data_IF_846146226986
#
_entry.id   IF_846146226986
#
_cell.length_a   1.000
_cell.length_b   1.000
_cell.length_c   1.000
_cell.angle_alpha   90.00
_cell.angle_beta   90.00
_cell.angle_gamma   90.00
#
_symmetry.space_group_name_H-M   'P 1'
#
loop_
_entity.id
_entity.type
_entity.pdbx_description
1 polymer ?
#
# COMPACT_ATOMS: atom_id res chain seq x y z
N UNK A 1 -20.75 4.81 24.81
CA UNK A 1 -20.03 5.53 24.81
C UNK A 1 -19.17 5.34 24.39
N UNK A 2 -17.78 5.74 24.06
CA UNK A 2 -16.29 5.23 23.46
C UNK A 2 -15.45 6.76 23.72
N UNK A 3 -14.28 6.46 23.95
CA UNK A 3 -13.22 7.43 23.88
C UNK A 3 -12.30 8.18 22.35
N UNK A 4 -12.61 8.72 22.11
CA UNK A 4 -11.84 9.35 20.96
C UNK A 4 -10.83 10.71 21.00
N UNK A 5 -9.88 10.66 20.87
CA UNK A 5 -8.69 11.01 20.99
C UNK A 5 -8.49 11.77 19.23
N UNK A 6 -8.46 13.24 19.54
CA UNK A 6 -7.95 13.85 18.47
C UNK A 6 -6.81 14.76 18.27
N UNK A 7 -5.73 14.25 17.61
CA UNK A 7 -4.11 14.68 18.12
C UNK A 7 -3.48 15.47 16.35
N UNK A 8 -3.30 16.64 16.95
CA UNK A 8 -3.05 17.68 15.59
C UNK A 8 -1.66 17.75 15.68
N UNK A 9 -1.08 17.54 14.79
CA UNK A 9 0.23 17.79 13.89
C UNK A 9 0.69 18.96 13.21
N UNK A 10 1.98 18.95 13.32
CA UNK A 10 2.27 20.75 11.95
C UNK A 10 2.22 20.39 11.15
N UNK A 11 1.62 21.14 10.11
CA UNK A 11 1.08 20.73 8.61
C UNK A 11 2.19 20.64 7.77
N UNK A 12 2.36 19.60 7.04
CA UNK A 12 3.68 19.58 6.72
C UNK A 12 3.99 19.14 4.75
N UNK A 13 4.27 20.20 4.52
CA UNK A 13 4.46 20.59 3.23
C UNK A 13 5.29 19.66 2.14
N UNK A 14 5.99 18.39 2.46
CA UNK A 14 6.87 17.64 1.89
C UNK A 14 5.83 16.01 1.69
N UNK A 15 6.18 15.38 1.17
CA UNK A 15 5.17 14.44 1.20
C UNK A 15 5.80 13.01 2.56
N UNK A 16 7.62 13.23 1.81
CA UNK A 16 8.19 12.39 2.36
C UNK A 16 7.99 12.40 3.83
N UNK A 17 8.29 13.62 4.36
CA UNK A 17 7.84 13.89 6.00
C UNK A 17 6.80 13.15 6.52
N UNK A 18 5.73 13.08 5.54
CA UNK A 18 4.65 12.59 6.11
C UNK A 18 5.08 11.08 6.13
N UNK A 19 5.52 10.59 4.96
CA UNK A 19 5.78 9.15 5.21
C UNK A 19 6.22 8.32 6.44
N UNK A 20 7.27 9.57 7.14
CA UNK A 20 8.00 9.02 8.37
C UNK A 20 7.44 9.66 9.86
N UNK A 21 6.98 11.06 9.18
CA UNK A 21 5.83 11.43 10.56
C UNK A 21 4.65 10.71 11.26
N UNK A 22 3.74 10.11 10.62
CA UNK A 22 2.67 9.63 10.63
C UNK A 22 2.84 8.06 11.24
N UNK A 23 3.69 7.46 10.37
CA UNK A 23 4.25 6.00 11.16
C UNK A 23 4.70 6.16 12.33
N UNK A 24 5.67 6.94 12.90
CA UNK A 24 5.70 7.47 14.32
C UNK A 24 5.00 7.41 14.75
N UNK A 25 4.08 8.24 14.67
CA UNK A 25 2.69 8.76 15.39
C UNK A 25 1.92 7.55 16.22
N UNK A 26 1.48 6.82 15.05
CA UNK A 26 0.89 5.69 15.18
C UNK A 26 1.50 4.35 16.03
N UNK A 27 2.97 4.79 15.76
CA UNK A 27 4.00 3.33 16.75
C UNK A 27 3.52 3.96 17.81
N UNK A 28 4.12 5.73 18.49
CA UNK A 28 3.54 6.20 19.49
C UNK A 28 1.96 5.83 20.44
N UNK A 29 1.13 5.58 19.60
CA UNK A 29 0.06 5.60 19.93
C UNK A 29 -0.05 4.06 20.17
N UNK A 30 0.09 3.04 19.55
CA UNK A 30 -0.01 1.44 19.71
C UNK A 30 1.13 1.42 21.02
N UNK A 31 2.32 1.94 21.07
CA UNK A 31 3.19 2.08 22.53
C UNK A 31 1.98 2.12 23.92
N UNK A 32 1.35 3.59 23.50
CA UNK A 32 0.66 4.18 24.69
C UNK A 32 -0.82 3.16 25.05
N UNK A 33 -1.28 2.06 23.86
CA UNK A 33 -2.22 0.98 24.25
C UNK A 33 -1.67 -0.01 24.61
N UNK A 34 0.01 -0.32 25.13
CA UNK A 34 0.23 -1.58 25.20
C UNK A 34 -0.28 -2.24 26.47
N UNK A 35 -0.71 -0.91 27.31
CA UNK A 35 -1.42 -1.80 29.04
C UNK A 35 -2.80 -2.04 28.58
N UNK A 36 -3.50 -1.61 28.06
CA UNK A 36 -4.91 -1.16 27.84
C UNK A 36 -5.62 -2.33 27.08
N UNK A 37 -4.83 -3.00 26.09
CA UNK A 37 -5.16 -4.02 24.59
C UNK A 37 -4.51 -4.62 24.38
N UNK A 38 -5.11 -5.71 23.62
CA UNK A 38 -3.92 -6.67 22.97
C UNK A 38 -4.23 -6.32 21.31
N UNK A 39 -2.81 -5.97 20.97
CA UNK A 39 -2.33 -5.37 19.34
C UNK A 39 -3.27 -5.90 18.00
N UNK A 40 -3.95 -7.04 18.30
CA UNK A 40 -5.01 -7.84 17.48
C UNK A 40 -6.32 -6.96 17.71
N UNK A 41 -6.32 -6.00 18.78
CA UNK A 41 -7.92 -5.32 19.04
C UNK A 41 -7.38 -3.90 18.11
N UNK A 42 -6.23 -3.49 17.57
CA UNK A 42 -5.76 -2.21 17.06
C UNK A 42 -5.99 -2.17 15.32
N UNK A 43 -6.50 -1.81 14.71
CA UNK A 43 -6.65 -1.14 13.70
C UNK A 43 -6.55 -0.14 13.31
N UNK A 44 -5.59 -0.04 11.89
CA UNK A 44 -5.37 1.22 11.63
C UNK A 44 -5.78 1.40 10.00
N UNK A 45 -6.42 2.26 10.02
CA UNK A 45 -7.33 2.53 8.63
C UNK A 45 -6.71 3.74 7.64
N UNK A 46 -6.63 3.67 6.85
CA UNK A 46 -5.58 4.57 5.82
C UNK A 46 -6.48 4.56 4.41
N UNK A 47 -6.21 5.79 3.94
CA UNK A 47 -6.96 5.76 2.87
C UNK A 47 -5.82 5.23 1.50
N UNK A 48 -4.73 4.95 0.92
CA UNK A 48 -4.46 4.80 0.40
C UNK A 48 -3.30 3.83 0.55
N UNK A 49 -3.16 2.86 -0.18
CA UNK A 49 -2.03 1.40 0.06
C UNK A 49 -0.77 1.89 0.01
N UNK A 50 0.05 3.29 -0.13
CA UNK A 50 1.08 3.58 0.20
C UNK A 50 1.40 3.84 1.80
N UNK A 51 0.45 4.62 2.16
CA UNK A 51 0.52 5.02 3.34
C UNK A 51 0.14 3.93 4.96
N UNK A 52 -0.66 2.70 3.77
CA UNK A 52 -0.35 1.77 4.87
C UNK A 52 0.93 0.66 4.70
N UNK A 53 1.29 0.86 3.53
CA UNK A 53 2.73 0.27 3.77
C UNK A 53 3.80 0.89 4.13
N UNK A 54 4.09 2.59 4.77
CA UNK A 54 4.81 3.26 4.88
C UNK A 54 4.53 2.48 6.67
N UNK A 55 3.15 2.79 7.24
CA UNK A 55 2.97 2.07 8.28
C UNK A 55 3.82 0.83 8.70
N UNK A 56 3.49 0.05 7.76
CA UNK A 56 3.51 -1.19 8.26
C UNK A 56 5.15 -1.55 7.84
N UNK A 57 6.34 -1.08 7.26
CA UNK A 57 7.23 -0.71 6.92
C UNK A 57 8.29 -0.10 8.38
N UNK A 58 7.73 0.66 9.42
CA UNK A 58 8.17 1.43 10.09
C UNK A 58 7.41 0.29 11.30
N UNK A 59 6.58 0.12 11.81
CA UNK A 59 6.18 -1.11 12.97
C UNK A 59 6.57 -2.43 12.54
N UNK A 60 7.33 -3.24 11.11
CA UNK A 60 8.18 -4.15 10.59
C UNK A 60 9.52 -3.74 11.44
N UNK A 61 10.21 -2.65 11.76
CA UNK A 61 11.20 -2.37 12.26
C UNK A 61 11.61 -1.95 13.31
N UNK A 62 10.39 -1.74 14.14
CA UNK A 62 10.10 -1.81 15.61
C UNK A 62 9.90 -2.98 15.83
N UNK A 63 9.72 -4.41 15.53
CA UNK A 63 9.14 -5.50 15.62
C UNK A 63 8.16 -5.47 16.64
N UNK A 64 7.06 -4.69 15.82
CA UNK A 64 5.74 -4.80 16.21
C UNK A 64 4.85 -5.60 15.26
N UNK A 65 4.55 -6.91 15.20
CA UNK A 65 3.40 -8.19 14.68
C UNK A 65 2.42 -7.18 14.01
N UNK A 66 2.37 -7.05 12.67
CA UNK A 66 1.51 -6.67 12.21
C UNK A 66 0.73 -7.72 10.73
N UNK A 67 -0.88 -7.40 10.48
CA UNK A 67 -1.64 -7.98 9.66
C UNK A 67 -1.74 -6.95 8.55
N UNK A 68 -1.54 -6.90 7.46
CA UNK A 68 -1.45 -5.66 6.33
C UNK A 68 -2.20 -6.59 5.12
N UNK A 69 -3.19 -6.90 4.52
CA UNK A 69 -3.87 -7.05 3.57
C UNK A 69 -2.70 -6.47 2.21
N UNK A 70 -1.91 -5.47 2.20
CA UNK A 70 -1.38 -5.08 1.12
C UNK A 70 0.48 -5.21 1.36
N UNK A 71 0.97 -5.31 2.46
CA UNK A 71 2.02 -5.23 3.06
C UNK A 71 2.40 -6.41 3.11
N UNK A 72 1.60 -7.96 3.06
CA UNK A 72 1.82 -9.15 2.72
C UNK A 72 1.17 -9.59 1.69
N UNK A 73 1.44 -9.10 0.75
CA UNK A 73 1.50 -9.46 -1.07
C UNK A 73 2.63 -10.21 -1.01
N UNK A 74 2.96 -11.72 -1.62
CA UNK A 74 3.79 -12.04 -1.41
C UNK A 74 4.65 -11.68 -2.91
N UNK A 75 3.53 -10.85 -3.89
CA UNK A 75 4.51 -10.52 -4.75
C UNK A 75 5.08 -9.03 -4.48
N UNK A 76 4.91 -8.62 -3.68
CA UNK A 76 5.83 -7.05 -3.05
C UNK A 76 6.88 -7.40 -2.28
N UNK A 77 7.16 -8.40 -2.16
CA UNK A 77 8.73 -8.55 -1.86
C UNK A 77 9.77 -8.79 -2.63
N UNK A 78 10.77 -8.06 -2.58
CA UNK A 78 12.04 -7.75 -3.61
C UNK A 78 12.42 -8.89 -3.44
N UNK A 79 12.53 -9.94 -2.84
CA UNK A 79 13.33 -11.08 -2.75
C UNK A 79 12.36 -12.34 -3.25
N UNK A 80 11.25 -12.10 -3.49
CA UNK A 80 10.53 -13.28 -4.23
C UNK A 80 10.35 -12.67 -6.16
N UNK A 81 10.40 -11.13 -6.11
CA UNK A 81 10.21 -10.48 -7.03
C UNK A 81 11.72 -10.81 -7.91
N UNK A 82 12.09 -10.90 -7.23
CA UNK A 82 13.58 -11.29 -7.57
C UNK A 82 14.01 -12.54 -8.60
N UNK A 83 13.13 -13.78 -7.79
CA UNK A 83 13.01 -15.04 -7.94
C UNK A 83 12.09 -15.27 -9.56
N UNK A 84 11.05 -14.30 -8.98
CA UNK A 84 10.31 -14.12 -10.40
C UNK A 84 11.28 -13.86 -11.88
N UNK A 85 11.57 -12.39 -11.44
CA UNK A 85 12.71 -12.03 -12.31
C UNK A 85 13.10 -12.99 -13.15
N UNK A 86 14.28 -13.56 -12.41
CA UNK A 86 14.66 -14.44 -13.10
C UNK A 86 13.98 -15.70 -13.59
N UNK A 87 13.11 -16.67 -12.78
CA UNK A 87 12.42 -17.32 -13.69
C UNK A 87 11.49 -17.10 -15.45
N UNK A 88 11.53 -15.59 -14.98
CA UNK A 88 10.71 -14.64 -16.45
C UNK A 88 12.64 -15.19 -17.52
N UNK A 89 13.26 -14.38 -16.99
CA UNK A 89 14.60 -14.59 -17.90
C UNK A 89 14.89 -16.44 -18.46
N UNK A 90 14.78 -16.94 -17.42
CA UNK A 90 15.06 -18.40 -17.99
C UNK A 90 14.20 -18.65 -18.96
N UNK A 91 12.75 -18.45 -18.93
CA UNK A 91 11.92 -19.40 -19.68
C UNK A 91 12.16 -18.00 -21.00
N UNK A 92 12.26 -17.24 -21.00
CA UNK A 92 12.71 -16.23 -22.37
C UNK A 92 14.08 -14.80 -22.02
N UNK A 93 15.13 -15.79 -23.00
CA UNK A 93 16.40 -14.81 -22.68
C UNK A 93 16.54 -13.83 -22.95
N UNK A 94 15.71 -13.01 -23.91
CA UNK A 94 15.37 -11.74 -24.87
C UNK A 94 14.86 -10.42 -23.56
N UNK A 95 14.41 -11.19 -22.58
CA UNK A 95 13.00 -10.65 -21.82
C UNK A 95 14.14 -9.29 -21.07
N UNK A 96 14.33 -8.28 -21.47
CA UNK A 96 15.18 -6.98 -20.87
C UNK A 96 14.63 -6.50 -19.87
N UNK A 97 13.59 -6.64 -19.35
CA UNK A 97 12.75 -6.33 -18.70
C UNK A 97 12.97 -6.85 -17.10
N UNK A 98 12.63 -8.31 -16.95
CA UNK A 98 13.46 -9.01 -16.49
C UNK A 98 15.10 -8.83 -16.01
N UNK A 99 15.98 -9.11 -17.05
CA UNK A 99 17.36 -8.37 -16.86
C UNK A 99 17.72 -7.65 -16.02
N UNK A 100 16.74 -6.54 -16.66
CA UNK A 100 16.74 -4.88 -15.56
C UNK A 100 16.63 -5.50 -13.80
N UNK A 101 15.68 -5.79 -14.14
CA UNK A 101 14.99 -6.36 -12.18
C UNK A 101 15.64 -6.83 -11.71
N UNK A 102 16.69 -8.08 -12.14
CA UNK A 102 17.40 -9.46 -11.62
C UNK A 102 18.66 -8.16 -11.56
N UNK A 103 19.34 -7.28 -12.34
CA UNK A 103 20.58 -6.65 -12.00
C UNK A 103 20.38 -5.39 -10.92
N UNK A 104 19.19 -4.94 -11.13
CA UNK A 104 18.89 -4.04 -10.30
C UNK A 104 18.57 -4.24 -8.65
N UNK A 105 17.86 -5.42 -8.49
CA UNK A 105 17.91 -6.26 -6.93
C UNK A 105 19.33 -6.59 -6.84
N UNK A 106 19.88 -7.52 -7.52
CA UNK A 106 21.56 -7.49 -7.07
C UNK A 106 22.63 -6.55 -7.01
N UNK A 107 22.31 -5.48 -7.82
CA UNK A 107 23.15 -4.38 -7.35
C UNK A 107 22.95 -3.74 -6.08
N UNK A 108 21.64 -3.58 -5.69
CA UNK A 108 21.37 -3.13 -4.15
C UNK A 108 21.51 -4.31 -2.85
N UNK A 109 22.21 -5.46 -3.43
CA UNK A 109 22.45 -6.39 -1.96
C UNK A 109 24.02 -7.11 -2.47
N UNK A 110 24.69 -6.53 -3.37
CA UNK A 110 26.05 -7.26 -3.56
C UNK A 110 27.19 -5.86 -3.01
N UNK A 111 26.77 -5.13 -2.37
CA UNK A 111 27.54 -3.70 -2.35
C UNK A 111 28.59 -3.30 -3.52
N UNK A 112 28.08 -3.13 -4.71
CA UNK A 112 28.83 -2.91 -5.62
C UNK A 112 29.07 -1.79 -5.57
N UNK A 113 30.61 -1.39 -5.43
CA UNK A 113 31.03 0.33 -5.17
C UNK A 113 31.06 1.02 -6.46
N UNK A 114 30.36 0.10 -7.80
CA UNK A 114 30.44 1.47 -8.83
C UNK A 114 28.77 1.69 -8.63
N UNK A 115 28.64 3.02 -9.63
CA UNK A 115 27.21 3.17 -9.85
C UNK A 115 26.30 2.28 -10.36
N UNK A 116 25.43 2.33 -10.27
CA UNK A 116 23.96 1.80 -10.47
C UNK A 116 23.83 1.81 -11.99
N UNK A 117 23.57 3.08 -12.19
CA UNK A 117 23.21 3.26 -13.86
C UNK A 117 24.54 2.25 -14.92
N UNK A 118 26.01 2.53 -14.37
CA UNK A 118 27.58 2.16 -15.15
C UNK A 118 27.38 0.54 -15.14
N UNK A 119 26.88 0.25 -13.50
CA UNK A 119 26.70 -1.01 -13.27
C UNK A 119 25.32 -2.05 -14.58
N UNK A 120 23.91 -1.46 -14.44
CA UNK A 120 23.23 -2.55 -15.19
C UNK A 120 23.70 -1.96 -16.95
N UNK A 121 24.24 -0.88 -17.05
CA UNK A 121 24.37 -0.60 -18.43
C UNK A 121 25.31 -1.77 -19.24
N UNK A 122 26.70 -1.66 -18.18
CA UNK A 122 27.61 -2.73 -18.48
C UNK A 122 27.00 -4.20 -19.05
N UNK A 123 26.35 -4.35 -18.09
CA UNK A 123 25.70 -5.89 -18.09
C UNK A 123 24.14 -6.39 -18.70
N UNK A 124 23.40 -5.47 -18.99
CA UNK A 124 22.01 -5.47 -19.32
C UNK A 124 21.93 -5.92 -21.02
N UNK A 125 23.06 -5.45 -21.52
CA UNK A 125 23.08 -5.62 -22.75
C UNK A 125 23.78 -7.35 -23.42
N UNK A 126 24.47 -7.96 -22.28
CA UNK A 126 25.10 -9.37 -22.24
C UNK A 126 23.82 -9.97 -22.47
N UNK A 127 24.05 -11.20 -23.30
CA UNK A 127 22.93 -12.48 -23.36
C UNK A 127 22.78 -13.47 -22.01
N UNK A 128 22.29 -13.49 -21.55
CA UNK A 128 21.98 -14.37 -20.13
C UNK A 128 23.26 -15.10 -19.92
N UNK A 129 23.81 -15.66 -20.80
CA UNK A 129 25.16 -17.30 -20.07
C UNK A 129 26.10 -15.83 -19.92
N UNK A 130 26.75 -14.78 -20.43
CA UNK A 130 27.80 -14.24 -20.46
C UNK A 130 27.29 -13.16 -19.32
N UNK A 131 26.32 -12.80 -18.91
CA UNK A 131 26.34 -12.12 -18.26
C UNK A 131 26.19 -12.93 -16.83
N UNK A 132 25.77 -14.40 -16.36
CA UNK A 132 25.78 -14.78 -15.33
C UNK A 132 28.00 -14.97 -15.20
N UNK A 133 28.45 -15.21 -16.03
CA UNK A 133 29.84 -15.18 -16.06
C UNK A 133 30.21 -14.21 -15.84
N UNK A 134 30.16 -12.72 -16.34
CA UNK A 134 30.80 -11.42 -15.49
C UNK A 134 30.25 -11.53 -14.25
N UNK A 135 28.59 -12.09 -14.06
CA UNK A 135 28.84 -11.88 -12.48
C UNK A 135 29.55 -12.84 -11.47
N UNK A 136 30.42 -13.82 -12.05
CA UNK A 136 31.13 -14.06 -11.39
C UNK A 136 32.33 -13.16 -10.87
N UNK A 137 32.79 -12.33 -11.14
CA UNK A 137 33.67 -10.94 -10.71
C UNK A 137 33.05 -10.44 -9.49
N UNK A 138 31.72 -10.68 -9.09
CA UNK A 138 31.05 -10.29 -8.19
C UNK A 138 30.63 -11.13 -7.13
N UNK A 139 31.40 -12.19 -6.76
CA UNK A 139 31.37 -13.65 -6.38
C UNK A 139 29.79 -14.39 -6.48
N UNK A 140 29.19 -13.98 -7.83
CA UNK A 140 27.79 -14.27 -7.86
C UNK A 140 28.23 -15.74 -9.07
N UNK A 141 27.71 -16.80 -8.30
CA UNK A 141 27.60 -17.87 -9.26
C UNK A 141 26.63 -18.53 -9.73
N UNK A 142 25.83 -18.80 -10.92
CA UNK A 142 24.59 -19.18 -11.37
C UNK A 142 25.08 -19.71 -12.46
N UNK A 143 24.42 -21.26 -12.80
CA UNK A 143 23.75 -21.81 -14.16
C UNK A 143 22.42 -22.02 -14.59
N UNK A 144 21.99 -21.02 -15.58
CA UNK A 144 20.75 -20.97 -15.72
C UNK A 144 20.32 -22.24 -16.60
N UNK A 145 21.04 -22.98 -16.84
CA UNK A 145 20.96 -24.54 -17.92
C UNK A 145 20.62 -25.69 -16.80
N UNK A 146 20.89 -25.46 -15.25
CA UNK A 146 20.96 -26.39 -14.65
C UNK A 146 19.06 -26.62 -13.78
N UNK A 147 18.18 -25.27 -14.19
CA UNK A 147 17.21 -25.01 -13.94
C UNK A 147 16.28 -26.08 -14.71
N UNK A 148 16.60 -26.02 -16.26
CA UNK A 148 16.12 -27.45 -17.31
C UNK A 148 15.92 -28.97 -17.23
N UNK A 149 17.03 -28.98 -15.68
CA UNK A 149 16.86 -30.21 -15.03
C UNK A 149 16.68 -30.49 -14.20
N UNK A 150 15.79 -29.63 -13.12
CA UNK A 150 14.96 -29.72 -12.16
C UNK A 150 13.69 -29.26 -12.38
N UNK A 151 12.64 -30.13 -11.60
CA UNK A 151 11.04 -29.69 -11.52
C UNK A 151 11.48 -28.33 -10.73
N UNK A 152 10.25 -27.64 -11.09
CA UNK A 152 9.85 -25.96 -10.68
C UNK A 152 10.12 -25.59 -9.55
N UNK A 153 9.71 -26.62 -8.46
CA UNK A 153 10.26 -26.16 -7.10
C UNK A 153 11.74 -26.83 -6.90
N UNK A 154 12.23 -27.86 -6.72
CA UNK A 154 14.18 -27.50 -6.91
C UNK A 154 14.73 -26.83 -7.97
N UNK A 155 14.31 -26.16 -9.05
CA UNK A 155 14.96 -24.92 -9.60
C UNK A 155 14.62 -23.61 -9.08
N UNK A 156 13.51 -23.65 -8.33
CA UNK A 156 13.44 -22.62 -7.65
C UNK A 156 14.35 -22.33 -5.87
N UNK A 157 14.18 -23.78 -5.56
CA UNK A 157 14.80 -23.92 -4.29
C UNK A 157 16.31 -23.49 -4.74
N UNK A 158 17.48 -24.22 -5.58
CA UNK A 158 18.57 -23.98 -6.34
C UNK A 158 19.04 -22.47 -6.53
N UNK A 159 17.93 -21.44 -7.17
CA UNK A 159 17.70 -20.21 -6.93
C UNK A 159 18.12 -19.67 -5.44
N UNK A 160 17.31 -19.85 -4.76
CA UNK A 160 17.11 -19.04 -3.20
C UNK A 160 18.55 -19.92 -2.70
N UNK A 161 19.30 -21.24 -2.98
CA UNK A 161 20.13 -21.74 -2.22
C UNK A 161 21.43 -20.39 -2.98
N UNK A 162 21.61 -20.66 -4.56
CA UNK A 162 22.74 -19.87 -5.01
C UNK A 162 22.61 -18.53 -4.71
N UNK A 163 21.70 -18.10 -4.44
CA UNK A 163 21.73 -16.00 -4.11
C UNK A 163 21.83 -15.99 -2.91
N UNK A 164 23.01 -15.89 -2.20
CA UNK A 164 23.04 -15.59 -0.35
C UNK A 164 22.25 -14.65 -0.11
N UNK A 165 21.84 -13.10 -0.89
CA UNK A 165 20.92 -12.62 -0.53
C UNK A 165 19.72 -12.97 -0.89
N UNK A 166 19.18 -14.04 -1.13
CA UNK A 166 17.84 -14.66 -0.53
C UNK A 166 17.93 -15.72 0.48
N UNK A 167 19.12 -15.75 0.83
CA UNK A 167 18.87 -16.94 2.47
C UNK A 167 18.51 -16.06 3.68
N UNK A 168 18.36 -17.03 4.44
CA UNK A 168 17.59 -16.44 5.68
C UNK A 168 16.30 -16.63 6.57
N UNK A 169 15.67 -16.72 7.00
CA UNK A 169 14.30 -17.08 7.75
C UNK A 169 13.79 -16.06 6.79
N UNK A 170 13.11 -16.05 5.91
CA UNK A 170 12.27 -15.15 5.23
C UNK A 170 11.17 -15.81 5.11
N UNK A 171 9.88 -15.31 5.87
CA UNK A 171 8.78 -15.72 5.55
C UNK A 171 7.97 -15.62 4.09
N UNK A 172 8.10 -15.01 3.75
CA UNK A 172 7.61 -14.25 2.01
C UNK A 172 8.29 -15.65 1.40
N UNK A 173 9.43 -16.00 1.21
CA UNK A 173 10.36 -16.80 0.99
C UNK A 173 9.80 -18.00 1.22
N UNK A 174 9.51 -18.62 1.98
CA UNK A 174 9.07 -19.75 2.58
C UNK A 174 7.94 -20.07 2.11
N UNK A 175 6.75 -18.57 2.45
CA UNK A 175 5.15 -18.80 1.93
C UNK A 175 4.92 -19.35 -0.03
N UNK A 176 6.25 -18.38 -0.11
CA UNK A 176 6.34 -18.67 -1.93
C UNK A 176 6.63 -20.22 -2.35
N UNK A 177 7.84 -20.36 -1.45
CA UNK A 177 8.05 -21.98 -1.41
C UNK A 177 7.01 -22.98 -1.35
N UNK A 178 6.18 -22.77 -0.50
CA UNK A 178 5.10 -23.67 -0.30
C UNK A 178 3.86 -23.34 -1.60
N UNK A 179 4.11 -22.01 -1.88
CA UNK A 179 3.15 -22.22 -3.11
C UNK A 179 3.77 -22.40 -4.76
N UNK A 180 5.09 -22.47 -4.67
CA UNK A 180 5.57 -23.44 -5.82
C UNK A 180 5.31 -24.73 -5.73
N UNK A 181 5.63 -24.88 -4.49
CA UNK A 181 5.13 -26.64 -4.20
C UNK A 181 3.64 -27.09 -4.64
N UNK A 182 2.57 -26.21 -4.27
CA UNK A 182 1.28 -26.90 -4.28
C UNK A 182 0.93 -26.48 -5.96
N UNK A 183 1.66 -25.74 -7.10
CA UNK A 183 1.59 -25.61 -8.07
C UNK A 183 1.86 -27.20 -8.75
N UNK A 184 3.48 -27.42 -8.15
CA UNK A 184 3.99 -28.79 -8.71
C UNK A 184 2.97 -29.81 -8.36
N UNK A 185 2.36 -29.99 -7.32
CA UNK A 185 1.00 -31.18 -6.88
C UNK A 185 0.23 -31.20 -8.09
N UNK A 186 -0.45 -30.25 -8.22
CA UNK A 186 -1.40 -29.58 -9.21
C UNK A 186 -1.23 -29.51 -10.84
N UNK A 187 -0.15 -29.81 -11.09
CA UNK A 187 0.38 -29.96 -12.35
C UNK A 187 -0.13 -31.21 -12.91
N UNK A 188 -0.64 -31.98 -12.59
CA UNK A 188 -0.99 -33.14 -13.14
C UNK A 188 -2.57 -32.85 -13.80
N UNK A 189 -3.08 -31.56 -13.76
CA UNK A 189 -4.68 -31.52 -13.81
C UNK A 189 -4.45 -30.25 -15.13
N UNK A 190 -3.57 -29.27 -15.52
CA UNK A 190 -3.66 -28.22 -16.19
C UNK A 190 -2.36 -27.99 -16.94
N UNK A 191 -2.37 -28.15 -18.31
CA UNK A 191 -1.04 -27.54 -18.88
C UNK A 191 -0.55 -25.73 -19.02
N UNK A 192 -0.62 -25.28 -18.10
CA UNK A 192 -0.30 -24.16 -17.13
C UNK A 192 0.92 -23.73 -17.16
N UNK A 193 1.68 -22.56 -17.63
CA UNK A 193 2.88 -22.72 -16.96
C UNK A 193 2.98 -21.94 -15.31
N UNK A 194 4.31 -22.22 -14.76
CA UNK A 194 4.38 -21.41 -13.53
C UNK A 194 3.58 -19.85 -13.20
N UNK A 195 5.03 -19.81 -14.63
CA UNK A 195 4.37 -18.23 -14.18
C UNK A 195 3.05 -17.62 -14.72
N UNK A 196 2.64 -18.17 -15.97
CA UNK A 196 0.66 -17.77 -16.21
C UNK A 196 0.41 -18.42 -14.93
N UNK A 197 0.49 -19.46 -14.13
CA UNK A 197 -0.39 -19.30 -12.70
C UNK A 197 -0.04 -18.42 -11.41
N UNK A 198 1.44 -17.90 -11.76
CA UNK A 198 1.63 -16.89 -10.73
C UNK A 198 1.27 -15.87 -10.95
N UNK A 199 1.07 -15.28 -12.55
CA UNK A 199 0.12 -14.27 -12.75
C UNK A 199 -1.12 -13.91 -12.43
N UNK A 200 -1.67 -15.13 -12.90
CA UNK A 200 -3.26 -15.36 -12.52
C UNK A 200 -3.55 -15.00 -10.81
N UNK A 201 -2.40 -15.46 -9.88
CA UNK A 201 -2.66 -15.82 -8.09
C UNK A 201 -2.07 -14.58 -7.38
N UNK A 202 -1.19 -13.90 -8.08
CA UNK A 202 -0.36 -13.27 -7.23
C UNK A 202 -1.12 -11.90 -6.24
N UNK A 203 -1.96 -11.28 -7.25
CA UNK A 203 -3.08 -10.29 -6.30
C UNK A 203 -3.37 -10.82 -5.38
N UNK A 204 -4.00 -12.23 -5.13
CA UNK A 204 -4.32 -12.82 -4.20
C UNK A 204 -3.65 -13.49 -2.90
N UNK A 205 -2.33 -13.81 -3.18
CA UNK A 205 -1.00 -14.38 -2.76
C UNK A 205 -0.82 -13.46 -1.25
N UNK A 206 -1.36 -13.77 -0.01
CA UNK A 206 -0.89 -13.08 0.67
C UNK A 206 -0.57 -13.81 1.98
N UNK A 207 0.94 -13.83 2.52
CA UNK A 207 1.18 -14.24 3.51
C UNK A 207 0.10 -14.44 5.24
N UNK A 208 -0.84 -15.15 5.16
CA UNK A 208 -1.65 -15.23 6.69
C UNK A 208 -0.93 -15.42 7.40
N UNK A 209 -0.64 -14.38 8.58
CA UNK A 209 0.00 -14.17 9.54
C UNK A 209 -1.07 -15.89 10.38
N UNK A 210 0.14 -17.26 10.92
CA UNK A 210 -0.01 -18.01 11.69
C UNK A 210 -1.06 -17.81 12.86
N UNK A 211 -2.21 -18.69 12.71
CA UNK A 211 -3.07 -18.16 13.86
C UNK A 211 -2.52 -18.40 14.98
N UNK A 212 -2.67 -17.40 15.99
CA UNK A 212 -2.38 -16.78 16.93
C UNK A 212 -1.94 -15.94 17.64
N UNK A 213 -1.22 -15.28 16.99
CA UNK A 213 0.02 -14.31 17.95
C UNK A 213 -1.03 -12.67 17.55
N UNK A 214 -1.55 -12.24 18.42
CA UNK A 214 -1.80 -10.64 18.74
C UNK A 214 -1.26 -9.80 17.63
N UNK A 215 -1.34 -9.08 16.58
CA UNK A 215 -1.17 -8.04 15.57
C UNK A 215 -1.88 -6.99 15.14
N UNK A 216 -1.55 -6.10 15.04
CA UNK A 216 -2.06 -4.78 14.12
C UNK A 216 -2.74 -5.25 13.01
N UNK A 217 -3.46 -4.70 12.61
CA UNK A 217 -4.24 -4.83 11.76
C UNK A 217 -4.02 -3.86 10.56
N UNK A 218 -3.87 -3.26 9.90
CA UNK A 218 -3.15 -2.23 9.10
C UNK A 218 -4.36 -2.46 7.45
N UNK A 219 -5.27 -1.63 7.45
CA UNK A 219 -5.80 -1.72 6.02
C UNK A 219 -6.82 -0.58 5.53
N UNK A 220 -7.24 -0.73 4.26
CA UNK A 220 -8.27 0.35 3.54
C UNK A 220 -9.07 0.76 4.43
N UNK A 221 -9.56 2.18 4.25
CA UNK A 221 -10.92 2.52 4.76
C UNK A 221 -11.95 1.79 4.03
N UNK A 222 -11.98 1.48 2.80
CA UNK A 222 -12.94 0.53 1.89
C UNK A 222 -13.31 -0.81 2.02
N UNK A 223 -11.85 -1.40 2.61
CA UNK A 223 -11.91 -3.04 2.93
C UNK A 223 -12.48 -3.19 4.58
N UNK A 224 -12.47 -2.41 5.53
CA UNK A 224 -13.44 -2.26 6.91
C UNK A 224 -14.57 -1.72 6.87
N UNK A 225 -15.18 -1.81 5.72
CA UNK A 225 -16.70 -1.48 5.44
C UNK A 225 -17.54 -3.19 6.20
N UNK A 226 -18.26 -3.06 6.79
CA UNK A 226 -18.60 -4.02 7.33
C UNK A 226 -18.28 -4.91 8.87
N UNK A 227 -16.86 -4.20 8.82
CA UNK A 227 -16.04 -4.61 9.97
C UNK A 227 -16.11 -4.04 11.08
N UNK A 228 -15.45 -4.41 12.62
CA UNK A 228 -16.03 -3.16 13.61
C UNK A 228 -14.64 -3.97 14.71
N UNK A 229 -13.95 -2.76 15.16
CA UNK A 229 -12.49 -3.17 15.86
C UNK A 229 -12.92 -2.29 17.23
N UNK A 230 -12.17 -3.34 18.35
CA UNK A 230 -12.41 -2.17 19.29
C UNK A 230 -11.58 -0.97 19.53
N UNK A 231 -10.05 -0.61 18.89
CA UNK A 231 -9.32 0.26 18.59
C UNK A 231 -9.52 0.50 17.46
N UNK A 232 -9.27 1.69 16.89
CA UNK A 232 -9.05 2.28 15.55
C UNK A 232 -8.24 3.70 15.34
N UNK A 233 -7.17 3.65 14.94
CA UNK A 233 -6.20 4.38 14.34
C UNK A 233 -6.23 4.99 12.94
N UNK A 234 -7.06 6.08 12.99
CA UNK A 234 -7.29 6.84 11.35
C UNK A 234 -6.16 7.98 11.51
N UNK A 235 -5.08 7.67 10.96
CA UNK A 235 -3.83 8.81 10.44
C UNK A 235 -4.05 9.21 9.22
N UNK A 236 -3.36 9.99 8.74
CA UNK A 236 -3.52 10.66 7.30
C UNK A 236 -5.09 11.81 7.39
N UNK A 237 -5.23 12.51 6.53
CA UNK A 237 -6.34 13.72 6.57
C UNK A 237 -6.91 13.15 5.11
N UNK A 238 -8.16 12.87 4.81
CA UNK A 238 -8.83 12.94 3.35
C UNK A 238 -8.86 14.37 3.05
N UNK A 239 -8.38 14.31 2.09
CA UNK A 239 -8.62 15.32 0.73
C UNK A 239 -10.21 15.03 0.15
N UNK A 240 -11.14 15.91 0.79
CA UNK A 240 -12.52 15.94 0.79
C UNK A 240 -12.79 16.11 -1.08
N UNK A 241 -12.07 17.11 -1.72
CA UNK A 241 -12.66 17.13 -3.08
C UNK A 241 -11.49 16.79 -3.79
N UNK A 242 -10.16 15.75 -3.67
CA UNK A 242 -9.32 16.03 -4.24
C UNK A 242 -10.11 14.17 -5.58
N UNK A 243 -9.50 14.29 -6.84
CA UNK A 243 -9.79 13.37 -7.83
C UNK A 243 -8.55 13.37 -9.05
N UNK A 244 -8.13 12.63 -8.71
CA UNK A 244 -7.05 12.02 -10.08
C UNK A 244 -7.49 12.32 -11.25
N UNK A 245 -7.53 13.36 -12.03
CA UNK A 245 -7.58 13.33 -13.68
C UNK A 245 -9.08 13.07 -13.82
N UNK A 246 -10.05 14.12 -13.15
CA UNK A 246 -11.83 13.69 -13.27
C UNK A 246 -11.83 13.96 -14.67
N UNK A 247 -13.03 12.90 -14.50
CA UNK A 247 -13.51 13.20 -15.97
C UNK A 247 -14.95 13.02 -16.57
N UNK A 248 -15.59 13.90 -16.91
CA UNK A 248 -17.15 13.86 -16.82
C UNK A 248 -17.73 13.89 -18.07
N UNK A 249 -18.90 13.11 -18.15
CA UNK A 249 -19.47 13.48 -19.64
C UNK A 249 -20.21 14.34 -20.39
N UNK A 250 -19.62 15.23 -20.88
CA UNK A 250 -20.43 16.53 -21.61
C UNK A 250 -21.45 16.00 -23.04
N UNK A 251 -22.79 16.03 -22.26
CA UNK A 251 -23.60 15.89 -23.21
C UNK A 251 -24.29 16.63 -24.46
N UNK A 252 -25.59 16.44 -24.84
CA UNK A 252 -26.37 17.29 -25.65
C UNK A 252 -26.10 18.29 -26.56
N UNK A 253 -24.56 17.61 -27.16
CA UNK A 253 -24.19 18.06 -28.04
C UNK A 253 -24.39 18.69 -29.65
N UNK A 254 -23.86 19.42 -30.51
CA UNK A 254 -24.81 19.78 -31.17
C UNK A 254 -24.22 18.70 -32.20
N UNK A 255 -24.74 17.80 -32.96
CA UNK A 255 -24.40 17.25 -33.94
C UNK A 255 -24.07 17.26 -35.06
N UNK A 256 -23.96 18.18 -35.55
CA UNK A 256 -23.38 18.71 -36.90
C UNK A 256 -22.19 19.17 -36.55
N UNK A 257 -21.74 19.74 -35.46
CA UNK A 257 -20.33 20.19 -34.91
C UNK A 257 -19.44 19.59 -35.02
N UNK A 258 -20.46 17.95 -34.43
CA UNK A 258 -19.19 16.77 -33.44
C UNK A 258 -20.12 15.38 -34.10
N UNK A 259 -19.42 15.63 -35.60
CA UNK A 259 -20.16 14.05 -35.78
C UNK A 259 -20.84 13.45 -35.57
N UNK A 260 -22.08 13.74 -35.83
CA UNK A 260 -23.22 12.58 -34.75
C UNK A 260 -23.11 12.40 -33.39
N UNK A 261 -22.06 12.63 -32.79
CA UNK A 261 -21.85 12.34 -31.19
C UNK A 261 -22.70 13.71 -30.33
N UNK A 262 -23.57 12.34 -29.61
CA UNK A 262 -24.37 13.35 -28.27
C UNK A 262 -23.41 13.51 -27.29
N UNK A 263 -22.31 12.85 -27.13
CA UNK A 263 -22.04 13.34 -26.10
C UNK A 263 -20.47 13.13 -26.13
N UNK A 264 -19.19 13.63 -25.34
CA UNK A 264 -17.76 13.36 -24.93
C UNK A 264 -17.65 13.08 -23.65
N UNK A 265 -16.58 12.82 -23.47
CA UNK A 265 -15.65 12.41 -22.59
C UNK A 265 -14.30 13.42 -22.43
N UNK A 266 -15.11 14.29 -21.43
CA UNK A 266 -13.69 15.23 -21.16
C UNK A 266 -13.17 15.77 -19.88
N UNK A 267 -12.12 16.21 -19.82
CA UNK A 267 -11.27 16.59 -18.56
C UNK A 267 -12.49 17.52 -17.30
N UNK A 268 -12.84 16.92 -16.37
CA UNK A 268 -13.15 17.89 -15.63
C UNK A 268 -12.54 18.49 -14.63
N UNK A 269 -11.69 19.58 -15.07
CA UNK A 269 -11.08 20.31 -14.42
C UNK A 269 -11.45 22.23 -14.58
N UNK A 270 -11.21 22.65 -13.71
CA UNK A 270 -11.46 24.18 -13.67
C UNK A 270 -11.37 24.90 -15.30
N UNK A 271 -10.66 24.00 -16.79
CA UNK A 271 -10.95 24.57 -17.59
C UNK A 271 -12.30 24.51 -18.05
N UNK A 272 -13.21 23.33 -17.75
CA UNK A 272 -14.11 23.05 -18.52
C UNK A 272 -15.33 24.09 -18.06
N UNK A 273 -14.72 24.77 -16.57
CA UNK A 273 -15.80 26.09 -16.93
C UNK A 273 -15.70 27.05 -18.22
N UNK A 274 -15.07 27.21 -18.88
CA UNK A 274 -15.02 27.88 -19.97
C UNK A 274 -15.86 27.45 -21.37
N UNK A 275 -16.40 26.21 -20.85
CA UNK A 275 -17.64 25.98 -21.62
C UNK A 275 -18.59 26.50 -21.28
N UNK A 276 -18.82 27.56 -21.27
CA UNK A 276 -20.39 28.00 -20.26
C UNK A 276 -20.58 27.64 -19.25
N UNK A 277 -22.12 27.79 -18.94
CA UNK A 277 -23.14 27.55 -17.77
C UNK A 277 -23.07 25.86 -17.60
N UNK A 278 -22.91 25.51 -18.77
CA UNK A 278 -23.22 23.63 -18.63
C UNK A 278 -21.67 23.33 -17.99
N UNK A 279 -20.68 23.75 -18.04
CA UNK A 279 -19.13 23.55 -17.96
C UNK A 279 -19.48 23.70 -16.19
N UNK A 280 -19.44 24.53 -15.99
CA UNK A 280 -19.43 24.73 -14.40
C UNK A 280 -20.61 23.94 -13.68
N UNK A 281 -22.00 23.76 -14.27
CA UNK A 281 -22.90 22.95 -13.54
C UNK A 281 -22.24 21.17 -13.63
N UNK A 282 -21.20 20.80 -14.67
CA UNK A 282 -21.01 19.41 -14.66
C UNK A 282 -19.66 19.28 -13.22
N UNK A 283 -18.89 20.78 -13.44
CA UNK A 283 -18.05 20.70 -12.82
C UNK A 283 -18.57 21.04 -11.24
N UNK A 284 -19.53 21.74 -10.89
CA UNK A 284 -20.01 21.68 -9.67
C UNK A 284 -20.66 20.81 -9.16
N UNK A 285 -21.46 19.43 -10.02
CA UNK A 285 -22.08 18.81 -9.58
C UNK A 285 -20.97 17.32 -9.35
N UNK A 286 -20.45 17.32 -10.01
CA UNK A 286 -18.93 16.39 -9.74
C UNK A 286 -18.44 16.57 -8.29
N UNK A 287 -18.24 17.95 -8.17
CA UNK A 287 -17.65 18.36 -6.30
C UNK A 287 -18.50 18.19 -5.52
N UNK A 288 -20.23 18.15 -5.67
CA UNK A 288 -20.79 17.65 -5.19
C UNK A 288 -20.71 15.77 -4.75
N UNK A 289 -21.08 15.72 -5.49
CA UNK A 289 -21.08 14.23 -5.87
C UNK A 289 -19.17 13.65 -4.73
N UNK A 290 -18.07 13.97 -5.14
CA UNK A 290 -17.26 13.75 -4.66
C UNK A 290 -17.31 14.43 -2.97
N UNK A 291 -17.34 14.96 -2.51
CA UNK A 291 -18.02 15.59 -1.47
C UNK A 291 -18.55 14.64 -0.88
N UNK A 292 -19.59 13.90 -1.15
CA UNK A 292 -20.35 13.08 -0.30
C UNK A 292 -19.54 11.68 -0.23
N UNK A 293 -19.12 11.23 -1.43
CA UNK A 293 -18.53 9.98 -1.11
C UNK A 293 -17.31 10.07 -0.27
N UNK A 294 -16.56 11.64 -0.28
CA UNK A 294 -15.55 11.65 0.95
C UNK A 294 -16.55 11.74 2.70
N UNK A 295 -17.44 12.43 2.70
CA UNK A 295 -18.05 12.08 3.48
C UNK A 295 -18.33 10.75 3.98
N UNK A 296 -19.21 10.02 3.06
CA UNK A 296 -19.37 8.94 3.39
C UNK A 296 -18.31 7.72 3.92
N UNK A 297 -17.15 8.26 2.84
CA UNK A 297 -15.85 7.23 3.58
C UNK A 297 -15.33 7.73 4.87
N UNK A 298 -15.22 8.89 5.52
CA UNK A 298 -15.04 9.54 6.65
C UNK A 298 -15.89 8.83 7.60
N UNK A 299 -17.76 8.78 7.55
CA UNK A 299 -18.13 8.51 8.27
C UNK A 299 -18.16 6.76 8.62
N UNK A 300 -18.22 6.03 7.32
CA UNK A 300 -17.65 4.87 7.48
C UNK A 300 -16.43 4.56 8.37
N UNK A 301 -15.10 5.29 8.22
CA UNK A 301 -13.64 5.29 8.82
C UNK A 301 -14.36 5.56 10.25
N UNK A 302 -14.68 6.72 10.87
CA UNK A 302 -15.20 7.33 11.94
C UNK A 302 -16.04 6.01 13.01
N UNK A 303 -16.90 5.30 12.51
CA UNK A 303 -17.57 4.31 12.78
C UNK A 303 -17.17 2.89 12.95
N UNK A 304 -15.73 2.77 12.75
CA UNK A 304 -15.27 1.11 12.63
C UNK A 304 -14.84 0.82 14.30
N UNK A 305 -14.79 1.86 14.96
CA UNK A 305 -14.12 1.47 16.78
C UNK A 305 -15.54 1.14 17.10
N UNK A 306 -15.23 0.74 17.71
CA UNK A 306 -16.48 0.16 19.28
C UNK A 306 -15.89 0.75 20.54
N UNK A 307 -14.66 0.84 20.88
CA UNK A 307 -14.33 1.49 21.85
C UNK A 307 -13.40 3.23 21.95
N UNK A 308 -12.85 2.94 21.68
CA UNK A 308 -11.84 3.55 20.82
C UNK A 308 -11.18 4.01 19.87
N UNK A 309 -11.26 5.31 19.46
CA UNK A 309 -10.97 5.96 17.98
C UNK A 309 -9.87 7.27 18.23
N UNK A 310 -8.50 6.73 17.69
CA UNK A 310 -7.27 8.09 17.39
C UNK A 310 -7.64 8.37 16.10
N UNK A 311 -7.53 9.76 15.92
CA UNK A 311 -7.29 10.23 14.78
C UNK A 311 -6.18 11.47 15.04
N UNK A 312 -5.31 10.62 14.08
CA UNK A 312 -3.59 11.60 14.03
C UNK A 312 -4.35 12.37 12.54
N UNK A 313 -4.10 13.80 12.92
CA UNK A 313 -4.42 15.40 11.76
C UNK A 313 -3.27 15.96 11.62
N UNK A 314 -3.11 16.87 10.77
CA UNK A 314 -2.47 18.19 10.39
C UNK A 314 -3.43 18.83 10.97
N UNK A 315 -3.00 20.17 11.26
CA UNK A 315 -3.46 21.21 12.10
C UNK A 315 -3.03 22.29 10.84
N UNK A 316 -3.96 22.32 10.27
CA UNK A 316 -4.06 23.19 8.57
C UNK A 316 -4.68 24.00 8.52
N UNK A 317 -4.42 25.41 8.15
CA UNK A 317 -4.40 26.68 8.11
C UNK A 317 -5.67 26.84 6.98
N UNK A 318 -7.27 27.06 7.16
CA UNK A 318 -8.22 27.26 6.13
C UNK A 318 -7.75 27.88 5.25
N UNK A 319 -8.34 27.35 4.34
CA UNK A 319 -7.84 27.56 2.51
C UNK A 319 -9.02 28.18 2.12
N UNK A 320 -9.32 29.32 1.25
CA UNK A 320 -10.85 29.40 0.55
C UNK A 320 -11.66 28.19 0.51
N UNK A 321 -11.08 26.99 0.60
CA UNK A 321 -12.40 25.67 0.43
C UNK A 321 -12.21 24.50 1.48
N UNK A 322 -12.70 24.39 2.61
CA UNK A 322 -12.81 22.92 3.16
C UNK A 322 -12.50 21.97 2.58
N UNK A 323 -10.93 21.87 2.26
CA UNK A 323 -10.51 20.67 1.40
C UNK A 323 -9.65 19.16 2.09
N UNK A 324 -10.20 19.58 3.32
CA UNK A 324 -9.39 18.37 4.03
C UNK A 324 -10.21 18.10 5.26
N UNK A 325 -10.27 17.05 6.34
CA UNK A 325 -10.57 16.57 6.99
C UNK A 325 -10.61 17.21 8.63
N UNK A 326 -9.06 17.32 8.55
CA UNK A 326 -8.92 18.24 9.52
C UNK A 326 -8.99 19.44 9.87
N UNK A 327 -9.66 20.33 8.59
CA UNK A 327 -10.72 21.61 9.08
C UNK A 327 -12.23 21.11 9.65
N UNK A 328 -12.37 19.80 9.24
CA UNK A 328 -13.86 19.62 9.82
C UNK A 328 -13.63 18.88 11.41
N UNK A 329 -12.69 18.40 11.38
CA UNK A 329 -12.26 17.97 12.94
C UNK A 329 -11.76 19.30 13.76
N UNK A 330 -11.26 20.37 13.24
CA UNK A 330 -10.73 21.76 14.47
C UNK A 330 -12.39 22.46 13.83
N UNK A 331 -13.25 22.38 12.72
CA UNK A 331 -14.28 23.12 13.27
C UNK A 331 -14.94 22.53 13.95
N UNK A 332 -15.53 21.14 14.63
CA UNK A 332 -15.62 20.66 15.57
C UNK A 332 -15.30 20.56 16.80
N UNK A 333 -14.61 21.32 17.17
CA UNK A 333 -13.66 21.52 18.80
C UNK A 333 -14.14 23.16 18.69
N UNK A 334 -14.16 24.01 17.68
CA UNK A 334 -14.58 25.46 17.44
C UNK A 334 -15.95 25.33 18.30
N UNK A 335 -16.59 24.77 17.06
CA UNK A 335 -18.05 24.61 17.41
C UNK A 335 -18.17 24.43 18.86
N UNK A 336 -17.93 23.24 19.08
CA UNK A 336 -17.78 22.99 20.68
C UNK A 336 -17.46 23.40 21.77
N UNK A 337 -16.87 24.90 21.43
CA UNK A 337 -16.13 25.85 22.82
C UNK A 337 -14.88 24.60 23.37
N UNK A 338 -14.05 23.96 22.24
CA UNK A 338 -13.27 23.34 23.07
C UNK A 338 -11.94 23.08 22.84
N UNK A 339 -11.61 24.21 21.34
CA UNK A 339 -10.38 24.56 20.91
C UNK A 339 -9.34 25.48 21.94
N UNK A 340 -8.40 25.30 21.66
CA UNK A 340 -8.02 25.87 22.51
C UNK A 340 -6.02 26.24 21.41
N UNK A 341 -6.18 27.60 21.30
CA UNK A 341 -4.38 27.49 20.80
C UNK A 341 -3.37 26.91 21.52
N UNK A 342 -2.59 26.69 20.82
CA UNK A 342 -1.32 25.41 20.97
C UNK A 342 -1.47 24.36 21.53
N UNK A 343 -2.89 23.70 21.85
CA UNK A 343 -3.01 22.65 22.40
C UNK A 343 -3.41 21.80 21.20
N UNK A 344 -2.42 20.29 21.28
CA UNK A 344 -2.62 19.39 20.00
C UNK A 344 -3.20 18.54 20.55
N UNK A 345 -3.24 17.87 21.73
CA UNK A 345 -4.44 16.37 21.97
C UNK A 345 -5.95 17.11 22.53
N UNK A 346 -6.49 16.55 22.21
CA UNK A 346 -8.14 16.97 22.31
C UNK A 346 -8.64 15.33 22.81
N UNK A 347 -9.77 14.77 23.87
CA UNK A 347 -10.48 14.13 24.22
C UNK A 347 -11.79 13.88 24.50
N UNK A 348 -12.45 13.13 24.07
CA UNK A 348 -13.97 13.64 24.11
C UNK A 348 -14.62 11.88 24.17
N UNK A 349 -15.37 11.71 25.28
CA UNK A 349 -15.89 10.66 25.91
C UNK A 349 -15.23 10.12 27.49
N UNK A 350 -15.63 8.90 27.92
CA UNK A 350 -14.91 8.41 29.06
C UNK A 350 -13.99 7.11 28.40
N UNK A 351 -12.64 7.26 28.80
CA UNK A 351 -11.97 6.01 28.52
C UNK A 351 -11.98 5.40 29.48
N UNK A 352 -12.58 3.97 28.89
CA UNK A 352 -13.08 2.87 30.24
C UNK A 352 -11.90 2.01 29.46
N UNK A 353 -11.09 1.65 31.08
CA UNK A 353 -10.48 -0.14 30.52
C UNK A 353 -11.14 -0.80 29.33
N UNK A 354 -10.52 -2.31 28.81
CA UNK A 354 -10.90 -2.77 28.12
C UNK A 354 -11.37 -4.42 29.17
N UNK A 355 -12.62 -4.28 28.90
CA UNK A 355 -13.68 -5.48 29.49
C UNK A 355 -12.88 -6.98 29.15
N UNK A 356 -12.59 -7.60 29.61
CA UNK A 356 -12.07 -8.51 29.43
C UNK A 356 -13.27 -9.47 28.33
N UNK A 357 -12.97 -9.90 27.35
CA UNK A 357 -13.51 -10.62 26.18
C UNK A 357 -14.24 -11.99 27.06
N UNK A 358 -15.14 -12.20 27.54
CA UNK A 358 -15.79 -13.29 27.93
C UNK A 358 -15.47 -14.37 27.47
N UNK A 359 -14.39 -15.27 26.49
CA UNK A 359 -14.28 -16.17 26.36
C UNK A 359 -15.59 -17.01 26.44
#
# INVERSE_FOLDING_TARGET
GGDVQLQFIEEMKNAELKDEIYPKMVFETIQGLKNDCDLGDICVLVRKKKEGVAIAKDLTEKEIPIVSSETLLVKNNKKVGFVISLLKLIAENKNDDAKFEVLDFLHGHVMVSEDKHDFIQALVKLEPAALFLELEAYQIKYNMQRFNSYSTFEGVEDIIRSFKHTQGSDAFLQFFLDFVFDYTQRKSQKNISFLEFWEEKNDKLNIVNSDGIPAVQIMTIHKSKGLEFPVVIFPYDLDIYFERSPKAWYSKLDQEDFNGFESILVDSTSRIQKAGVRGEMILESQRKEKQLDSFNLLYVCLTRAVEQLYIISENKEPKERLGWSSLLFKDFLVNRGSWEEGKTIYECGERKPFTEKQL
#
